data_IF_124549338810
#
_entry.id   IF_124549338810
#
_cell.length_a   1.000
_cell.length_b   1.000
_cell.length_c   1.000
_cell.angle_alpha   90.00
_cell.angle_beta   90.00
_cell.angle_gamma   90.00
#
_symmetry.space_group_name_H-M   'P 1'
#
loop_
_entity.id
_entity.type
_entity.pdbx_description
1 polymer ?
#
# COMPACT_ATOMS: atom_id res chain seq x y z
N UNK A 1 10.02 -10.94 -10.52
CA UNK A 1 9.51 -9.17 -10.06
C UNK A 1 8.33 -9.97 -9.18
N UNK A 2 7.92 -8.71 -8.29
CA UNK A 2 6.74 -9.20 -7.08
C UNK A 2 5.43 -8.11 -7.72
N UNK A 3 4.52 -9.23 -7.94
CA UNK A 3 3.16 -9.34 -8.41
C UNK A 3 2.65 -8.10 -7.50
N UNK A 4 1.71 -6.93 -8.17
CA UNK A 4 1.19 -6.29 -7.72
C UNK A 4 -0.63 -6.19 -8.02
N UNK A 5 -1.70 -6.19 -6.99
CA UNK A 5 -3.21 -5.79 -6.82
C UNK A 5 -3.79 -5.06 -6.53
N UNK A 6 -4.70 -4.32 -6.96
CA UNK A 6 -5.45 -3.30 -6.04
C UNK A 6 -6.39 -4.41 -5.61
N UNK A 7 -7.03 -3.61 -4.96
CA UNK A 7 -8.08 -4.15 -4.33
C UNK A 7 -9.09 -3.66 -3.83
N UNK A 8 -10.51 -3.47 -3.55
CA UNK A 8 -11.51 -2.64 -3.19
C UNK A 8 -11.90 -2.83 -1.65
N UNK A 9 -11.76 -2.32 -1.00
CA UNK A 9 -11.83 -2.22 0.73
C UNK A 9 -12.69 -3.70 1.54
N UNK A 10 -13.64 -3.23 0.44
CA UNK A 10 -15.02 -5.23 0.84
C UNK A 10 -13.80 -6.17 0.37
N UNK A 11 -12.78 -6.30 -0.37
CA UNK A 11 -11.79 -7.15 -0.45
C UNK A 11 -10.74 -7.52 0.51
N UNK A 12 -11.07 -7.37 1.74
CA UNK A 12 -9.87 -7.20 2.31
C UNK A 12 -9.13 -8.60 2.85
N UNK A 13 -10.49 -9.66 3.09
CA UNK A 13 -9.70 -11.10 3.03
C UNK A 13 -8.86 -11.10 2.15
N UNK A 14 -9.61 -11.05 0.80
CA UNK A 14 -8.68 -11.38 -0.92
C UNK A 14 -7.60 -10.96 -0.93
N UNK A 15 -7.66 -9.37 -0.72
CA UNK A 15 -5.81 -8.96 -0.30
C UNK A 15 -5.02 -9.11 1.22
N UNK A 16 -5.82 -9.62 1.61
CA UNK A 16 -4.59 -10.26 2.90
C UNK A 16 -4.10 -11.36 2.26
N UNK A 17 -5.12 -12.41 1.63
CA UNK A 17 -4.71 -13.62 1.41
C UNK A 17 -3.42 -13.67 0.46
N UNK A 18 -3.41 -12.78 -0.62
CA UNK A 18 -3.26 -12.47 -2.27
C UNK A 18 -1.60 -12.19 -1.41
N UNK A 19 -1.26 -10.90 -0.75
CA UNK A 19 -0.05 -10.42 0.12
C UNK A 19 0.49 -11.63 0.83
N UNK A 20 -0.43 -12.34 1.39
CA UNK A 20 0.25 -13.77 2.27
C UNK A 20 0.52 -14.67 1.24
N UNK A 21 0.29 -14.96 0.07
CA UNK A 21 1.00 -15.90 -0.74
C UNK A 21 2.25 -15.04 -1.57
N UNK A 22 2.57 -14.13 -1.27
CA UNK A 22 3.57 -13.30 -1.67
C UNK A 22 3.71 -12.08 -2.54
N UNK A 23 2.18 -11.77 -2.75
CA UNK A 23 1.97 -10.81 -3.37
C UNK A 23 2.12 -9.03 -3.16
N UNK A 24 1.76 -8.19 -3.47
CA UNK A 24 2.07 -6.82 -2.77
C UNK A 24 0.40 -6.35 -3.39
N UNK A 25 -0.46 -6.54 -1.98
CA UNK A 25 -2.35 -5.94 -2.25
C UNK A 25 -2.08 -4.46 -2.21
N UNK A 26 -2.69 -3.79 -3.08
CA UNK A 26 -2.80 -2.04 -2.80
C UNK A 26 -4.52 -1.99 -2.74
N UNK A 27 -4.92 -1.60 -1.20
CA UNK A 27 -6.17 -0.81 -1.56
C UNK A 27 -6.34 0.68 -1.22
N UNK A 28 -7.73 1.53 -1.37
CA UNK A 28 -7.61 2.66 -0.73
C UNK A 28 -8.00 2.48 0.94
N UNK A 29 -7.57 3.29 1.83
CA UNK A 29 -8.51 3.16 2.96
C UNK A 29 -7.88 4.48 3.49
N UNK A 30 -8.84 4.58 5.01
CA UNK A 30 -8.23 5.63 5.66
C UNK A 30 -7.80 7.21 5.26
N UNK A 31 -9.22 7.59 4.20
CA UNK A 31 -9.66 8.97 3.85
C UNK A 31 -10.16 9.88 4.87
N UNK A 32 -10.61 9.43 6.11
CA UNK A 32 -10.90 10.13 6.86
C UNK A 32 -9.45 10.71 8.00
N UNK A 33 -8.40 10.68 7.81
CA UNK A 33 -7.41 10.40 8.30
C UNK A 33 -6.63 12.06 7.84
N UNK A 34 -7.22 12.79 6.50
CA UNK A 34 -6.99 14.04 6.11
C UNK A 34 -6.48 15.09 6.59
N UNK A 35 -5.92 16.06 6.70
CA UNK A 35 -5.06 17.00 6.95
C UNK A 35 -4.54 16.69 8.47
N UNK A 36 -5.08 15.58 8.86
CA UNK A 36 -3.80 15.47 10.65
C UNK A 36 -2.15 15.15 10.04
N UNK A 37 -1.41 14.93 11.26
CA UNK A 37 0.42 15.03 11.04
C UNK A 37 0.08 13.61 11.24
N UNK A 38 1.54 13.28 10.83
CA UNK A 38 1.97 11.82 11.35
C UNK A 38 3.45 11.85 11.05
N UNK A 39 4.33 12.11 11.78
CA UNK A 39 6.20 11.81 12.10
C UNK A 39 5.98 12.92 10.87
N UNK A 40 5.99 14.17 11.47
CA UNK A 40 6.30 15.28 10.63
C UNK A 40 5.78 15.72 9.45
N UNK A 41 4.76 14.94 8.82
CA UNK A 41 4.11 14.59 7.39
C UNK A 41 2.71 15.31 7.61
N UNK A 42 1.94 16.10 6.74
CA UNK A 42 0.76 16.06 6.79
C UNK A 42 -0.25 14.80 5.79
N UNK A 43 -0.94 14.27 6.47
CA UNK A 43 -1.61 13.35 5.50
C UNK A 43 -2.75 14.03 4.41
N UNK A 44 -2.23 13.61 3.30
CA UNK A 44 -3.25 14.63 2.13
C UNK A 44 -3.81 13.49 1.77
N UNK A 45 -5.09 13.52 0.77
CA UNK A 45 -5.60 12.63 -0.01
C UNK A 45 -4.60 12.49 -1.10
N UNK A 46 -4.78 11.17 -1.74
CA UNK A 46 -5.26 10.08 -1.60
C UNK A 46 -4.54 8.94 -0.86
N UNK A 47 -5.54 8.22 0.07
CA UNK A 47 -4.78 7.31 1.00
C UNK A 47 -4.62 6.07 0.40
N UNK A 48 -3.66 5.15 0.47
CA UNK A 48 -3.00 4.22 0.23
C UNK A 48 -2.60 3.19 1.33
N UNK A 49 -3.56 1.62 1.45
CA UNK A 49 -2.82 1.01 2.45
C UNK A 49 -1.87 -0.32 1.53
N UNK A 50 -0.77 0.07 1.84
CA UNK A 50 0.23 -1.19 1.05
C UNK A 50 0.32 -2.75 2.26
N UNK A 51 -0.04 -4.01 1.63
CA UNK A 51 -0.09 -4.93 2.37
C UNK A 51 1.11 -6.13 1.56
N UNK A 52 2.01 -6.44 2.28
CA UNK A 52 2.51 -7.57 1.94
C UNK A 52 3.46 -8.02 3.05
N UNK A 53 4.05 -9.35 2.47
CA UNK A 53 5.32 -10.07 3.53
C UNK A 53 6.23 -9.10 3.22
N UNK A 54 6.84 -9.06 4.83
CA UNK A 54 8.19 -8.04 4.83
C UNK A 54 9.18 -7.27 3.84
N UNK A 55 9.86 -8.87 3.98
CA UNK A 55 10.74 -8.75 2.76
C UNK A 55 10.28 -8.19 1.23
N UNK A 56 9.12 -8.72 1.12
CA UNK A 56 8.47 -8.09 -0.29
C UNK A 56 8.25 -6.33 -0.24
N UNK A 57 7.47 -6.06 1.04
CA UNK A 57 7.70 -4.98 0.97
C UNK A 57 8.73 -4.42 0.97
N UNK A 58 9.82 -4.40 1.62
CA UNK A 58 10.78 -3.56 1.75
C UNK A 58 11.44 -3.52 0.28
N UNK A 59 11.78 -5.00 -0.60
CA UNK A 59 11.96 -4.76 -2.36
C UNK A 59 10.88 -3.76 -2.77
N UNK A 60 9.65 -3.84 -2.68
CA UNK A 60 8.68 -2.91 -3.13
C UNK A 60 9.02 -1.73 -2.71
N UNK A 61 9.09 -1.23 -1.50
CA UNK A 61 9.17 -0.03 -1.36
C UNK A 61 10.32 0.68 -1.82
N UNK A 62 11.43 0.18 -1.42
CA UNK A 62 13.00 0.30 -2.60
C UNK A 62 12.55 0.99 -3.96
N UNK A 63 11.75 0.19 -4.54
CA UNK A 63 11.89 0.45 -5.71
C UNK A 63 10.60 1.04 -5.89
N UNK A 64 9.86 1.60 -4.93
CA UNK A 64 9.10 2.96 -5.02
C UNK A 64 9.30 4.08 -4.22
N UNK A 65 10.50 4.39 -4.18
CA UNK A 65 11.64 5.27 -2.96
C UNK A 65 10.89 5.36 -2.06
N UNK A 66 10.27 4.31 -1.28
CA UNK A 66 10.09 4.15 0.31
C UNK A 66 10.81 3.75 1.22
N UNK A 67 11.05 4.28 2.22
CA UNK A 67 11.76 3.53 3.42
C UNK A 67 11.26 2.17 4.13
N UNK A 68 12.49 0.92 4.12
CA UNK A 68 11.87 0.39 4.93
C UNK A 68 11.65 0.71 6.62
N UNK A 69 11.95 1.88 7.44
CA UNK A 69 11.66 2.29 8.43
C UNK A 69 9.61 2.69 8.29
N UNK A 70 9.71 3.16 7.53
CA UNK A 70 8.50 3.05 7.72
C UNK A 70 7.43 2.11 7.41
N UNK A 71 7.87 0.58 7.26
CA UNK A 71 7.13 -0.19 7.01
C UNK A 71 6.03 -0.43 8.72
N UNK A 72 4.89 -0.67 9.06
CA UNK A 72 3.92 -0.74 10.46
C UNK A 72 4.36 -2.12 10.25
N UNK A 73 4.45 -2.46 11.05
CA UNK A 73 4.43 -3.93 12.00
C UNK A 73 3.33 -4.97 11.58
N UNK A 74 3.77 -6.38 11.93
CA UNK A 74 2.97 -7.86 11.35
C UNK A 74 1.95 -7.25 12.55
N UNK A 75 0.62 -6.31 12.70
CA UNK A 75 0.27 -6.90 14.00
C UNK A 75 -0.92 -8.58 14.44
N UNK A 76 -2.13 -8.09 14.63
CA UNK A 76 -2.45 -9.52 14.17
C UNK A 76 -2.09 -10.54 13.01
N UNK A 77 -2.08 -10.04 11.92
CA UNK A 77 -1.74 -10.75 11.06
C UNK A 77 -0.11 -10.71 10.44
N UNK A 78 0.14 -12.32 9.31
CA UNK A 78 1.76 -12.41 8.96
C UNK A 78 1.63 -11.32 7.99
N UNK A 79 1.19 -10.27 7.69
CA UNK A 79 1.95 -9.95 6.38
C UNK A 79 1.82 -7.91 7.21
N UNK A 80 2.95 -7.36 6.54
CA UNK A 80 2.79 -5.75 7.40
C UNK A 80 2.63 -5.10 6.30
N UNK A 81 2.68 -4.00 6.50
CA UNK A 81 2.24 -2.52 5.61
C UNK A 81 2.93 -1.10 5.49
N UNK A 82 2.71 -0.48 4.65
CA UNK A 82 2.86 0.66 4.64
C UNK A 82 1.16 1.85 4.15
N UNK A 83 1.69 3.23 5.35
CA UNK A 83 0.16 3.99 4.78
C UNK A 83 0.80 4.84 3.80
N UNK A 84 0.47 4.92 2.02
CA UNK A 84 1.09 5.59 1.42
C UNK A 84 0.01 7.18 1.55
N UNK A 85 0.09 7.71 1.22
CA UNK A 85 -0.52 9.32 1.13
C UNK A 85 -0.30 10.50 0.21
N UNK A 86 -0.78 11.25 -0.12
CA UNK A 86 -0.07 12.67 -1.25
C UNK A 86 0.00 12.08 -2.66
N UNK A 87 1.02 12.93 -2.88
CA UNK A 87 1.83 12.44 -4.33
C UNK A 87 2.42 11.14 -4.56
N UNK A 88 3.35 10.24 -3.54
CA UNK A 88 3.31 9.09 -4.17
C UNK A 88 2.02 8.10 -4.16
N UNK A 89 0.70 8.27 -3.52
CA UNK A 89 -0.09 7.70 -3.34
C UNK A 89 -0.73 7.86 -4.69
N UNK A 90 -0.66 9.43 -5.18
CA UNK A 90 -1.39 9.31 -6.82
C UNK A 90 -0.44 8.93 -7.77
N UNK A 91 0.32 9.06 -7.77
CA UNK A 91 1.89 7.94 -8.44
C UNK A 91 1.80 6.77 -8.75
N UNK A 92 1.14 6.24 -7.46
CA UNK A 92 0.55 4.73 -7.47
C UNK A 92 -0.77 4.53 -8.08
N UNK A 93 -1.75 5.13 -7.44
CA UNK A 93 -2.89 4.99 -8.32
C UNK A 93 -3.24 5.11 -9.91
N UNK A 94 -1.72 6.05 -10.56
CA UNK A 94 -1.78 6.57 -11.77
C UNK A 94 -1.11 4.64 -12.23
N UNK A 95 -0.34 4.30 -12.37
CA UNK A 95 0.08 3.41 -12.20
C UNK A 95 -0.58 2.20 -12.61
N UNK A 96 -1.36 2.16 -11.22
CA UNK A 96 -2.50 0.56 -10.94
C UNK A 96 -3.63 1.21 -12.48
N UNK A 97 -4.19 2.40 -11.88
CA UNK A 97 -5.06 2.23 -13.39
C UNK A 97 -4.76 2.65 -14.26
N UNK A 98 -3.65 2.75 -14.98
CA UNK A 98 -3.07 2.31 -16.61
C UNK A 98 -3.15 1.20 -16.95
N UNK A 99 -2.76 0.03 -15.80
CA UNK A 99 -2.73 -1.33 -15.62
C UNK A 99 -4.03 -2.09 -16.04
N UNK A 100 -4.72 -1.30 -15.38
CA UNK A 100 -6.64 -1.61 -15.58
C UNK A 100 -7.09 -1.18 -16.89
N UNK A 101 -6.65 -0.31 -17.73
CA UNK A 101 -7.07 0.26 -19.05
C UNK A 101 -6.08 -0.65 -20.06
N UNK A 102 -5.49 -1.26 -19.89
CA UNK A 102 -4.33 -1.99 -20.74
C UNK A 102 -4.60 -3.22 -21.05
N UNK A 103 -5.95 -3.91 -20.33
CA UNK A 103 -6.20 -4.86 -20.37
C UNK A 103 -7.34 -5.24 -21.25
#
# INVERSE_FOLDING_TARGET
>A
MIEERYFERRQIKEAIAFAEAGGIAIHRNFDHYHGSTIRGMRRERPFLHVIGLRPQLEAWGRDNGLRPEWIQPEKRRRVAHYDVFGPPAEKLMQRLVSTLDAG
#
